data_IF_408118530476
#
_entry.id   IF_408118530476
#
_cell.length_a   1.000
_cell.length_b   1.000
_cell.length_c   1.000
_cell.angle_alpha   90.00
_cell.angle_beta   90.00
_cell.angle_gamma   90.00
#
_symmetry.space_group_name_H-M   'P 1'
#
loop_
_entity.id
_entity.type
_entity.pdbx_description
1 polymer ?
#
# COMPACT_ATOMS: atom_id res chain seq x y z
N UNK A 1 3.18 23.09 39.67
CA UNK A 1 3.51 21.50 40.17
C UNK A 1 2.18 20.93 39.31
N UNK A 2 2.06 19.79 38.44
CA UNK A 2 1.20 19.44 37.33
C UNK A 2 0.86 18.16 38.21
N UNK A 3 -0.41 18.27 38.75
CA UNK A 3 -1.17 17.36 39.16
C UNK A 3 -1.81 16.00 38.18
N UNK A 4 -1.50 15.05 38.37
CA UNK A 4 -1.86 13.42 37.32
C UNK A 4 -3.35 13.12 37.46
N UNK A 5 -3.87 13.61 38.47
CA UNK A 5 -4.76 12.79 38.91
C UNK A 5 -6.26 13.13 38.80
N UNK A 6 -6.46 14.38 37.97
CA UNK A 6 -8.04 15.11 38.08
C UNK A 6 -8.37 14.68 36.17
N UNK A 7 -9.48 13.72 36.49
CA UNK A 7 -9.77 13.26 35.29
C UNK A 7 -10.61 13.80 34.05
N UNK A 8 -11.08 14.80 34.71
CA UNK A 8 -11.29 16.29 33.92
C UNK A 8 -11.14 17.42 32.99
N UNK A 9 -9.89 18.00 34.22
CA UNK A 9 -8.98 18.76 34.14
C UNK A 9 -8.15 18.55 33.00
N UNK A 10 -7.53 17.26 32.56
CA UNK A 10 -6.35 16.87 31.47
C UNK A 10 -6.99 17.16 30.32
N UNK A 11 -7.76 16.70 29.89
CA UNK A 11 -8.62 16.96 28.48
C UNK A 11 -8.30 18.19 27.79
N UNK A 12 -9.11 19.29 29.07
CA UNK A 12 -8.73 20.78 28.51
C UNK A 12 -7.46 21.05 28.31
N UNK A 13 -6.49 20.38 28.65
CA UNK A 13 -4.62 20.93 28.58
C UNK A 13 -4.71 20.42 26.43
N UNK A 14 -3.83 20.95 26.14
CA UNK A 14 -3.43 20.86 24.94
C UNK A 14 -2.35 19.37 24.73
N UNK A 15 -2.77 18.31 24.50
CA UNK A 15 -1.70 17.21 25.00
C UNK A 15 -0.36 17.65 24.98
N UNK A 16 0.57 17.01 25.75
CA UNK A 16 2.33 17.17 25.53
C UNK A 16 2.67 16.42 24.20
N UNK A 17 2.04 15.47 24.09
CA UNK A 17 2.06 13.92 23.70
C UNK A 17 1.40 13.69 22.77
N UNK A 18 1.37 13.49 21.48
CA UNK A 18 0.55 12.10 20.77
C UNK A 18 1.32 10.81 20.83
N UNK A 19 0.73 9.65 21.09
CA UNK A 19 1.58 8.05 20.57
C UNK A 19 0.44 7.43 19.93
N UNK A 20 0.81 7.31 18.55
CA UNK A 20 0.16 5.61 18.02
C UNK A 20 0.92 4.64 18.16
N UNK A 21 0.22 3.61 18.46
CA UNK A 21 0.44 2.39 18.14
C UNK A 21 0.04 1.19 17.06
N UNK A 22 0.68 0.91 16.08
CA UNK A 22 0.01 0.17 15.06
C UNK A 22 1.27 -1.56 15.13
N UNK A 23 0.50 -2.87 14.76
CA UNK A 23 0.55 -3.32 14.82
C UNK A 23 2.18 -4.02 14.19
N UNK A 24 2.86 -4.36 14.15
CA UNK A 24 3.82 -4.60 13.71
C UNK A 24 3.45 -6.11 13.20
N UNK A 25 4.54 -6.27 11.52
CA UNK A 25 4.58 -8.10 11.24
C UNK A 25 4.57 -8.90 11.91
N UNK A 26 5.29 -8.65 13.53
CA UNK A 26 5.27 -9.92 14.20
C UNK A 26 4.02 -10.02 15.66
N UNK A 27 3.64 -10.28 15.93
CA UNK A 27 2.47 -11.25 17.05
C UNK A 27 2.88 -10.49 18.33
N UNK A 28 2.22 -9.95 19.34
CA UNK A 28 2.83 -9.45 20.22
C UNK A 28 3.67 -7.85 20.57
N UNK A 29 3.89 -7.41 19.20
CA UNK A 29 4.54 -6.62 18.72
C UNK A 29 4.34 -5.55 17.98
N UNK A 30 3.99 -3.94 17.97
CA UNK A 30 3.78 -2.44 18.02
C UNK A 30 4.78 -1.77 17.44
N UNK A 31 4.11 -0.94 16.61
CA UNK A 31 5.19 0.11 16.19
C UNK A 31 4.83 1.78 17.04
N UNK A 32 5.34 2.10 17.61
CA UNK A 32 5.29 3.12 18.37
C UNK A 32 5.71 3.92 17.43
N UNK A 33 4.87 5.27 17.31
CA UNK A 33 5.25 6.66 16.79
C UNK A 33 4.84 7.89 17.63
N UNK A 34 5.58 8.47 17.68
CA UNK A 34 4.94 9.80 18.76
C UNK A 34 5.60 10.92 18.48
N UNK A 35 4.59 12.22 18.65
CA UNK A 35 4.96 13.87 18.12
C UNK A 35 4.70 13.82 19.75
N UNK A 36 6.39 15.10 20.00
CA UNK A 36 6.25 15.59 21.30
C UNK A 36 5.79 17.32 20.73
N UNK A 37 5.76 17.89 22.29
CA UNK A 37 5.38 19.24 21.41
C UNK A 37 6.41 19.65 21.74
N UNK A 38 7.56 20.04 22.65
CA UNK A 38 8.69 20.83 23.04
C UNK A 38 10.12 19.93 22.77
N UNK A 39 10.00 18.71 22.64
CA UNK A 39 11.60 17.78 21.99
C UNK A 39 11.10 17.85 20.45
N UNK A 40 12.40 16.59 20.23
CA UNK A 40 12.92 16.56 18.91
C UNK A 40 11.73 15.19 18.85
N UNK A 41 11.47 14.94 17.23
CA UNK A 41 10.67 13.89 17.61
C UNK A 41 11.15 12.61 17.60
N UNK A 42 10.15 11.73 18.41
CA UNK A 42 10.81 10.31 18.58
C UNK A 42 10.85 9.42 16.92
N UNK A 43 11.81 8.60 17.09
CA UNK A 43 12.10 7.91 15.69
C UNK A 43 11.03 7.01 16.15
N UNK A 44 10.21 6.16 14.77
CA UNK A 44 9.31 4.93 15.37
C UNK A 44 10.12 3.85 15.82
N UNK A 45 9.94 3.24 17.05
CA UNK A 45 10.33 2.02 17.10
C UNK A 45 9.51 1.08 17.87
N UNK A 46 9.79 -0.21 17.48
CA UNK A 46 9.07 -1.45 17.83
C UNK A 46 8.89 -1.82 19.13
N UNK A 47 7.89 -2.06 19.45
CA UNK A 47 7.85 -2.42 21.40
C UNK A 47 6.87 -3.98 21.09
N UNK A 48 7.88 -4.58 22.47
CA UNK A 48 7.00 -6.02 22.30
C UNK A 48 6.39 -6.07 23.49
N UNK A 49 5.08 -6.64 23.84
CA UNK A 49 4.50 -6.18 24.85
C UNK A 49 4.90 -8.20 25.67
N UNK A 50 5.28 -8.01 26.66
CA UNK A 50 5.89 -8.32 28.16
C UNK A 50 5.33 -8.25 29.19
N UNK A 51 3.60 -8.75 29.23
CA UNK A 51 2.55 -8.44 30.18
C UNK A 51 3.61 -8.20 31.75
N UNK A 52 3.19 -7.07 32.59
CA UNK A 52 2.35 -6.12 32.49
C UNK A 52 3.77 -4.59 31.63
N UNK A 53 4.54 -4.72 31.24
CA UNK A 53 5.02 -4.14 30.27
C UNK A 53 5.73 -4.04 28.78
N UNK A 54 5.74 -2.93 28.40
CA UNK A 54 6.34 -2.85 27.46
C UNK A 54 7.78 -2.76 27.24
N UNK A 55 8.48 -3.52 26.14
CA UNK A 55 9.92 -3.70 26.50
C UNK A 55 10.19 -2.82 24.68
N UNK A 56 11.55 -2.49 24.11
CA UNK A 56 12.07 -2.25 22.99
C UNK A 56 12.78 -3.52 22.75
N UNK A 57 12.14 -3.71 21.66
CA UNK A 57 12.55 -4.94 20.67
C UNK A 57 13.68 -4.47 19.72
N UNK A 58 14.90 -4.17 20.16
CA UNK A 58 15.75 -3.55 19.52
C UNK A 58 16.12 -4.09 18.33
N UNK A 59 16.16 -3.98 16.95
CA UNK A 59 17.10 -4.44 15.61
C UNK A 59 15.99 -4.75 14.78
N UNK A 60 14.47 -4.62 15.21
CA UNK A 60 13.20 -4.67 14.56
C UNK A 60 13.04 -3.16 13.54
N UNK A 61 12.84 -3.36 12.26
CA UNK A 61 12.30 -2.54 11.18
C UNK A 61 11.09 -1.93 11.77
N UNK A 62 10.36 -0.46 11.82
CA UNK A 62 9.53 0.17 12.38
C UNK A 62 8.40 0.54 11.17
N UNK A 63 8.96 -0.06 9.84
CA UNK A 63 8.16 0.27 8.59
C UNK A 63 7.30 -0.93 8.44
N UNK A 64 7.78 -1.99 9.20
CA UNK A 64 6.95 -3.45 8.62
C UNK A 64 5.74 -3.76 9.23
N UNK A 65 5.01 -3.04 9.16
CA UNK A 65 3.57 -3.36 9.76
C UNK A 65 2.28 -4.45 9.61
N UNK A 66 1.70 -4.70 10.54
CA UNK A 66 0.88 -6.29 10.16
C UNK A 66 0.23 -5.79 8.86
N UNK A 67 -0.38 -6.22 7.96
CA UNK A 67 -0.99 -6.51 6.75
C UNK A 67 -2.44 -7.06 6.86
N UNK A 68 -3.40 -6.40 6.83
CA UNK A 68 -4.58 -6.55 7.09
C UNK A 68 -5.15 -7.92 5.61
N UNK A 69 -5.85 -8.85 6.37
CA UNK A 69 -6.48 -9.80 5.24
C UNK A 69 -6.55 -9.20 4.03
N UNK A 70 -7.54 -8.11 4.05
CA UNK A 70 -7.97 -7.38 3.05
C UNK A 70 -7.06 -6.46 2.22
N UNK A 71 -5.73 -6.39 2.58
CA UNK A 71 -4.42 -6.03 1.51
C UNK A 71 -3.65 -7.00 0.98
N UNK A 72 -3.89 -8.37 1.94
CA UNK A 72 -2.77 -9.10 1.48
C UNK A 72 -3.63 -9.74 0.40
N UNK A 73 -5.21 -10.04 0.32
CA UNK A 73 -5.94 -10.05 -0.67
C UNK A 73 -5.70 -9.54 -2.30
N UNK A 74 -5.83 -8.24 -1.64
CA UNK A 74 -5.95 -6.91 -2.63
C UNK A 74 -4.42 -6.93 -3.66
N UNK A 75 -3.53 -7.27 -2.72
CA UNK A 75 -2.13 -7.31 -3.34
C UNK A 75 -2.06 -8.92 -4.78
N UNK A 76 -2.70 -9.83 -3.81
CA UNK A 76 -2.67 -10.79 -4.75
C UNK A 76 -4.02 -10.47 -5.91
N UNK A 77 -4.54 -10.40 -6.03
CA UNK A 77 -5.55 -9.53 -6.93
C UNK A 77 -4.94 -8.82 -7.52
N UNK A 78 -4.15 -7.84 -7.51
CA UNK A 78 -3.21 -7.23 -8.35
C UNK A 78 -2.46 -7.70 -9.18
N UNK A 79 -1.65 -8.60 -8.40
CA UNK A 79 -0.67 -9.48 -8.89
C UNK A 79 -1.40 -10.35 -9.89
N UNK A 80 -2.39 -11.18 -9.72
CA UNK A 80 -3.06 -11.68 -11.01
C UNK A 80 -3.43 -11.05 -11.68
N UNK A 81 -4.24 -9.81 -11.75
CA UNK A 81 -4.31 -9.14 -12.85
C UNK A 81 -3.41 -8.10 -13.47
N UNK A 82 -2.25 -8.59 -13.59
CA UNK A 82 -0.96 -8.00 -14.02
C UNK A 82 -0.60 -9.44 -15.00
N UNK A 83 -0.42 -10.47 -14.11
CA UNK A 83 0.20 -11.60 -14.94
C UNK A 83 -1.16 -12.01 -16.09
N UNK A 84 -2.43 -12.09 -15.76
CA UNK A 84 -3.06 -12.06 -17.02
C UNK A 84 -3.38 -11.28 -18.18
N UNK A 85 -2.69 -10.00 -17.89
CA UNK A 85 -2.49 -8.71 -18.96
C UNK A 85 -1.01 -9.77 -19.37
N UNK A 86 -0.15 -9.42 -18.41
CA UNK A 86 1.12 -10.19 -19.85
C UNK A 86 0.68 -11.11 -20.35
N UNK A 87 -0.28 -12.44 -19.86
CA UNK A 87 -0.29 -13.66 -20.43
C UNK A 87 -1.23 -12.80 -22.02
N UNK A 88 -2.23 -12.20 -21.58
CA UNK A 88 -3.01 -11.85 -22.92
C UNK A 88 -2.25 -11.28 -23.96
N UNK A 89 -1.10 -10.41 -23.77
CA UNK A 89 -0.13 -10.04 -24.91
C UNK A 89 0.78 -10.29 -25.34
N UNK A 90 0.76 -11.94 -24.27
CA UNK A 90 1.93 -13.07 -25.09
C UNK A 90 1.46 -13.81 -25.76
N UNK A 91 -0.02 -13.94 -25.96
CA UNK A 91 -0.79 -15.17 -26.64
C UNK A 91 -1.18 -14.42 -27.83
N UNK A 92 -1.64 -13.25 -27.62
CA UNK A 92 -2.48 -12.24 -28.66
C UNK A 92 -1.42 -11.49 -29.84
N UNK A 93 0.02 -10.90 -28.80
CA UNK A 93 0.72 -10.07 -29.22
C UNK A 93 0.28 -8.47 -29.35
N UNK A 94 0.06 -7.72 -29.93
CA UNK A 94 -0.80 -6.30 -29.66
C UNK A 94 -2.21 -6.09 -29.79
N UNK A 95 -2.45 -5.32 -28.32
CA UNK A 95 -3.85 -5.24 -28.06
C UNK A 95 -4.08 -3.97 -27.56
N UNK A 96 -5.88 -3.41 -27.75
CA UNK A 96 -6.36 -2.24 -27.17
C UNK A 96 -6.55 -2.89 -26.32
N UNK A 97 -6.94 -1.39 -24.77
CA UNK A 97 -6.94 -1.66 -24.02
C UNK A 97 -8.72 -2.28 -23.64
N UNK A 98 -9.72 -2.14 -24.95
CA UNK A 98 -10.70 -3.08 -24.48
C UNK A 98 -10.61 -4.72 -24.88
N UNK A 99 -9.69 -5.23 -25.81
CA UNK A 99 -9.54 -6.44 -26.24
C UNK A 99 -8.32 -7.03 -24.86
N UNK A 100 -7.64 -5.94 -24.33
CA UNK A 100 -6.79 -6.40 -23.55
C UNK A 100 -7.50 -6.73 -22.29
N UNK A 101 -8.78 -5.84 -22.31
CA UNK A 101 -9.28 -6.39 -20.60
C UNK A 101 -10.57 -7.94 -21.00
N UNK A 102 -11.01 -7.74 -22.21
CA UNK A 102 -11.43 -8.52 -22.73
C UNK A 102 -11.04 -10.29 -22.39
N UNK A 103 -9.59 -10.36 -23.19
CA UNK A 103 -8.62 -11.67 -23.29
C UNK A 103 -7.86 -11.70 -21.66
N UNK A 104 -7.24 -10.48 -20.61
CA UNK A 104 -7.43 -10.67 -19.19
C UNK A 104 -8.48 -10.87 -18.75
N UNK A 105 -9.80 -10.93 -18.39
CA UNK A 105 -11.07 -11.14 -17.88
C UNK A 105 -11.39 -10.38 -16.43
N UNK A 106 -10.64 -8.95 -16.98
CA UNK A 106 -10.80 -8.15 -15.93
C UNK A 106 -12.00 -7.35 -16.10
N UNK A 107 -12.83 -7.55 -15.25
CA UNK A 107 -14.40 -7.30 -15.43
C UNK A 107 -14.55 -5.57 -15.38
N UNK A 108 -14.02 -4.90 -14.71
CA UNK A 108 -13.43 -3.11 -14.47
C UNK A 108 -12.89 -2.43 -15.72
N UNK A 109 -12.90 -1.17 -16.35
CA UNK A 109 -12.16 -0.71 -17.20
C UNK A 109 -11.44 0.11 -16.27
N UNK A 110 -11.31 0.80 -15.32
CA UNK A 110 -10.67 1.65 -14.48
C UNK A 110 -9.71 0.73 -13.71
N UNK A 111 -9.83 -0.76 -13.64
CA UNK A 111 -9.34 -1.89 -13.00
C UNK A 111 -7.72 -2.12 -14.10
N UNK A 112 -8.42 -1.93 -15.26
CA UNK A 112 -7.49 -2.49 -16.47
C UNK A 112 -6.72 -1.61 -16.71
N UNK A 113 -7.53 -0.25 -16.82
CA UNK A 113 -6.58 0.95 -17.02
C UNK A 113 -5.01 1.08 -15.84
N UNK A 114 -5.55 1.00 -14.44
CA UNK A 114 -4.31 0.71 -14.04
C UNK A 114 -3.89 0.12 -13.81
N UNK A 115 -3.49 -1.18 -14.02
CA UNK A 115 -2.86 -2.35 -13.97
C UNK A 115 -2.10 -1.88 -15.26
N UNK A 116 -2.34 -1.60 -16.46
CA UNK A 116 -1.78 -0.78 -17.51
C UNK A 116 -0.85 -0.31 -17.24
N UNK A 117 -1.11 0.99 -16.68
CA UNK A 117 -0.79 2.03 -16.03
C UNK A 117 0.67 1.94 -15.13
N UNK A 118 0.58 0.48 -14.26
CA UNK A 118 1.71 -0.25 -13.45
C UNK A 118 2.73 -0.64 -14.18
N UNK A 119 2.30 -1.60 -14.98
CA UNK A 119 3.04 -2.45 -16.29
C UNK A 119 3.81 -1.16 -17.22
N UNK A 120 3.17 -0.37 -17.34
CA UNK A 120 3.98 0.33 -18.74
C UNK A 120 5.56 1.64 -17.32
N UNK A 121 4.44 1.58 -16.49
CA UNK A 121 6.00 2.69 -15.25
C UNK A 121 7.01 1.54 -14.82
N UNK A 122 6.61 0.10 -14.63
CA UNK A 122 7.12 -0.93 -14.26
C UNK A 122 7.80 -1.13 -15.47
N UNK A 123 7.80 -0.82 -16.71
CA UNK A 123 8.59 -1.03 -18.30
C UNK A 123 8.28 -2.45 -18.87
N UNK A 124 7.18 -3.61 -18.11
CA UNK A 124 6.70 -4.63 -18.66
C UNK A 124 5.87 -4.53 -20.10
N UNK A 125 5.20 -3.62 -20.05
CA UNK A 125 4.84 -3.23 -21.75
C UNK A 125 4.75 -2.31 -21.94
N UNK A 126 4.57 -1.08 -23.60
CA UNK A 126 4.64 -0.21 -24.10
C UNK A 126 3.48 0.56 -24.35
N UNK A 127 2.42 1.41 -24.50
CA UNK A 127 1.59 1.71 -25.16
C UNK A 127 2.11 2.77 -26.75
N UNK A 128 1.21 2.67 -27.57
CA UNK A 128 1.26 3.12 -28.49
C UNK A 128 -0.04 3.92 -28.96
N UNK A 129 -0.31 5.27 -29.36
CA UNK A 129 -1.88 5.65 -29.96
C UNK A 129 -1.81 5.63 -31.78
N UNK A 130 -2.86 5.17 -31.75
CA UNK A 130 -2.90 4.59 -33.39
C UNK A 130 -4.67 5.15 -33.31
N UNK A 131 -5.29 5.81 -34.78
CA UNK A 131 -6.28 5.93 -35.32
C UNK A 131 -6.82 4.71 -36.45
N UNK A 132 -7.64 4.14 -35.19
CA UNK A 132 -8.64 2.95 -35.24
C UNK A 132 -9.92 3.20 -36.02
N UNK A 133 -10.24 2.94 -36.80
CA UNK A 133 -11.32 3.64 -37.85
C UNK A 133 -12.06 4.96 -37.52
N UNK A 134 -11.16 5.89 -37.08
CA UNK A 134 -11.25 7.20 -37.13
C UNK A 134 -11.13 7.49 -35.61
N UNK A 135 -11.13 6.80 -34.40
CA UNK A 135 -10.91 6.86 -32.95
C UNK A 135 -9.36 6.38 -32.67
N UNK A 136 -8.42 7.93 -31.88
CA UNK A 136 -7.41 7.59 -30.95
C UNK A 136 -7.76 6.14 -30.12
N UNK A 137 -7.08 5.24 -30.82
CA UNK A 137 -6.93 4.26 -29.57
C UNK A 137 -5.88 3.30 -28.83
N UNK A 138 -5.51 3.80 -27.55
CA UNK A 138 -4.53 3.03 -27.14
C UNK A 138 -4.21 1.85 -27.34
N UNK A 139 -2.86 1.34 -28.10
CA UNK A 139 -2.10 -0.02 -28.53
C UNK A 139 -1.05 -0.98 -27.25
N UNK A 140 -1.41 -1.69 -26.56
CA UNK A 140 -0.48 -2.22 -25.69
C UNK A 140 0.43 -2.95 -26.51
N UNK A 141 1.51 -3.69 -26.13
CA UNK A 141 2.38 -4.47 -26.60
C UNK A 141 3.87 -5.06 -25.06
N UNK A 142 4.03 -5.78 -25.21
CA UNK A 142 5.02 -6.19 -24.62
C UNK A 142 6.20 -5.57 -24.81
N UNK A 143 7.36 -4.93 -23.83
CA UNK A 143 8.34 -4.47 -23.64
C UNK A 143 9.18 -5.76 -24.26
N UNK A 144 10.28 -5.26 -25.59
CA UNK A 144 11.55 -6.35 -25.53
C UNK A 144 12.24 -6.37 -24.99
#
# INVERSE_FOLDING_TARGET
>A
MTDVGSGAGSISRAADTHLVLREDEQDDHVVLEAVVRSFDRVNPLVLRWDFPAWTVANGLDPTKLKRTQQQIALDQRTMEGKAAIVAALTEHGELSGNKLRQYADIGSKGRADRLTGILEKEGVITSRQETIKGNDTTLYTLSE
#
